data_IF_555297836487
#
_entry.id   IF_555297836487
#
_cell.length_a   1.000
_cell.length_b   1.000
_cell.length_c   1.000
_cell.angle_alpha   90.00
_cell.angle_beta   90.00
_cell.angle_gamma   90.00
#
_symmetry.space_group_name_H-M   'P 1'
#
loop_
_entity.id
_entity.type
_entity.pdbx_description
1 polymer ?
#
# COMPACT_ATOMS: atom_id res chain seq x y z
N UNK A 1 -7.85 17.87 -3.10
CA UNK A 1 -6.94 17.74 -4.25
C UNK A 1 -5.85 18.41 -3.12
N UNK A 2 -4.59 17.42 -3.04
CA UNK A 2 -3.44 17.83 -3.25
C UNK A 2 -2.60 17.54 -4.23
N UNK A 3 -2.50 18.86 -5.21
CA UNK A 3 -1.82 19.09 -6.56
C UNK A 3 -0.57 18.67 -6.44
N UNK A 4 -0.31 17.31 -6.66
CA UNK A 4 0.96 16.80 -7.11
C UNK A 4 1.43 17.72 -8.49
N UNK A 5 2.52 17.58 -8.18
CA UNK A 5 2.78 19.08 -10.02
C UNK A 5 2.64 17.11 -10.97
N UNK A 6 1.31 18.23 -12.09
CA UNK A 6 1.97 16.96 -13.19
C UNK A 6 3.00 16.34 -14.08
N UNK A 7 3.88 15.30 -13.68
CA UNK A 7 5.38 15.01 -13.83
C UNK A 7 5.21 15.08 -15.52
N UNK A 8 5.66 16.03 -16.44
CA UNK A 8 5.22 15.58 -17.67
C UNK A 8 6.23 13.97 -17.70
N UNK A 9 5.62 13.49 -18.43
CA UNK A 9 6.16 12.16 -19.10
C UNK A 9 7.63 12.52 -19.39
N UNK A 10 8.79 11.76 -19.33
CA UNK A 10 10.08 11.83 -19.73
C UNK A 10 10.50 11.10 -21.12
N UNK A 11 10.50 11.67 -22.10
CA UNK A 11 10.91 10.83 -23.16
C UNK A 11 12.43 10.07 -22.44
N UNK A 12 12.45 8.80 -23.61
CA UNK A 12 13.91 7.97 -23.39
C UNK A 12 14.93 8.32 -23.56
N UNK A 13 15.46 9.87 -24.13
CA UNK A 13 16.57 10.76 -23.95
C UNK A 13 17.10 11.34 -22.54
N UNK A 14 16.11 10.92 -21.79
CA UNK A 14 17.04 11.91 -20.61
C UNK A 14 17.05 10.96 -19.11
N UNK A 15 17.32 9.71 -19.37
CA UNK A 15 18.36 8.59 -18.65
C UNK A 15 19.63 9.05 -18.52
N UNK A 16 19.86 9.30 -17.40
CA UNK A 16 21.20 9.52 -17.06
C UNK A 16 21.94 8.11 -17.21
N UNK A 17 23.66 7.94 -17.16
CA UNK A 17 24.23 6.90 -16.88
C UNK A 17 24.03 5.66 -16.11
N UNK A 18 22.98 6.28 -15.23
CA UNK A 18 22.52 5.03 -14.45
C UNK A 18 20.89 4.05 -14.95
N UNK A 19 20.40 5.31 -15.57
CA UNK A 19 19.30 5.16 -16.22
C UNK A 19 18.01 5.39 -15.35
N UNK A 20 18.49 6.25 -14.34
CA UNK A 20 17.08 6.93 -13.63
C UNK A 20 17.13 8.42 -14.30
N UNK A 21 15.72 8.50 -14.55
CA UNK A 21 15.33 10.24 -15.23
C UNK A 21 15.74 11.36 -13.80
N UNK A 22 16.23 12.23 -14.87
CA UNK A 22 16.62 13.78 -13.97
C UNK A 22 15.48 13.99 -13.24
N UNK A 23 14.14 14.17 -13.42
CA UNK A 23 12.93 14.07 -12.45
C UNK A 23 13.28 13.69 -11.05
N UNK A 24 14.10 12.41 -10.58
CA UNK A 24 14.00 12.00 -9.44
C UNK A 24 14.78 12.95 -8.63
N UNK A 25 15.35 14.18 -8.70
CA UNK A 25 15.96 15.03 -7.85
C UNK A 25 15.10 15.93 -7.52
N UNK A 26 13.51 15.98 -8.28
CA UNK A 26 13.31 17.04 -7.89
C UNK A 26 11.87 16.27 -6.58
N UNK A 27 11.69 15.00 -7.16
CA UNK A 27 10.99 14.38 -6.39
C UNK A 27 11.28 13.70 -5.28
N UNK A 28 12.55 13.77 -4.96
CA UNK A 28 13.57 13.53 -4.11
C UNK A 28 13.37 14.79 -2.73
N UNK A 29 13.78 16.09 -3.62
CA UNK A 29 13.42 17.29 -2.86
C UNK A 29 12.19 17.46 -1.86
N UNK A 30 11.22 17.25 -2.85
CA UNK A 30 9.56 17.47 -2.24
C UNK A 30 9.69 16.14 -1.39
N UNK A 31 10.32 15.15 -1.96
CA UNK A 31 9.73 14.38 -0.38
C UNK A 31 10.53 14.68 0.74
N UNK A 32 11.84 14.73 0.86
CA UNK A 32 12.70 15.33 2.13
C UNK A 32 12.31 17.02 2.08
N UNK A 33 11.32 17.16 1.85
CA UNK A 33 11.25 18.98 2.07
C UNK A 33 9.51 18.34 3.11
N UNK A 34 8.58 17.54 2.63
CA UNK A 34 6.92 16.73 3.34
C UNK A 34 7.41 16.08 4.37
N UNK A 35 8.62 15.31 4.26
CA UNK A 35 8.55 14.15 4.88
C UNK A 35 9.63 13.65 5.62
N UNK A 36 10.48 14.45 5.56
CA UNK A 36 11.92 14.69 6.25
C UNK A 36 12.84 13.43 5.30
N UNK A 37 13.38 12.68 6.74
CA UNK A 37 13.91 11.40 5.89
C UNK A 37 13.06 10.25 5.87
N UNK A 38 12.41 10.16 4.40
CA UNK A 38 11.64 9.24 3.94
C UNK A 38 12.26 7.85 3.62
N UNK A 39 13.57 7.85 3.83
CA UNK A 39 14.63 6.23 3.14
C UNK A 39 14.74 5.56 4.83
N UNK A 40 14.21 6.40 5.30
CA UNK A 40 14.57 5.99 6.98
C UNK A 40 13.82 6.65 8.06
N UNK A 41 12.01 6.61 7.66
CA UNK A 41 11.34 7.10 7.99
C UNK A 41 11.20 6.71 10.16
N UNK A 42 11.26 7.70 10.87
CA UNK A 42 11.32 7.85 12.00
C UNK A 42 9.71 8.14 12.55
N UNK A 43 9.17 8.71 11.68
CA UNK A 43 7.60 9.37 11.34
C UNK A 43 6.75 8.12 10.50
N UNK A 44 5.47 7.60 11.19
CA UNK A 44 4.19 7.65 10.19
C UNK A 44 3.94 8.63 9.09
N UNK A 45 3.86 8.02 7.72
CA UNK A 45 3.37 9.28 7.07
C UNK A 45 1.78 8.24 6.25
N UNK A 46 0.50 8.57 6.55
CA UNK A 46 -0.56 8.33 6.18
C UNK A 46 -0.57 9.15 4.81
N UNK A 47 -0.78 8.49 3.07
CA UNK A 47 -0.97 9.06 1.87
C UNK A 47 -1.97 8.70 1.09
N UNK A 48 -3.26 9.89 0.97
CA UNK A 48 -2.99 11.15 1.21
C UNK A 48 -3.12 11.22 3.53
N UNK A 49 -3.15 12.20 3.36
CA UNK A 49 -2.74 12.22 4.92
C UNK A 49 -4.16 12.42 5.79
N UNK A 50 -5.49 12.78 4.93
CA UNK A 50 -6.66 12.18 5.55
C UNK A 50 -7.59 11.40 4.72
N UNK A 51 -8.42 11.07 5.17
CA UNK A 51 -9.39 9.98 4.85
C UNK A 51 -10.70 10.85 4.65
N UNK A 52 -10.65 10.36 2.49
CA UNK A 52 -11.60 11.24 1.87
C UNK A 52 -12.63 9.76 1.90
N UNK A 53 -13.98 9.77 1.47
CA UNK A 53 -15.74 9.36 1.68
C UNK A 53 -15.18 8.81 0.14
N UNK A 54 -15.48 8.30 -0.46
CA UNK A 54 -15.52 7.91 -2.17
C UNK A 54 -17.09 8.23 -2.15
N UNK A 55 -18.33 7.96 -1.40
CA UNK A 55 -19.60 8.09 -1.29
C UNK A 55 -20.09 9.89 -0.73
N UNK A 56 -20.17 10.76 -1.64
CA UNK A 56 -20.66 12.36 -1.55
C UNK A 56 -22.02 12.69 -0.96
N UNK A 57 -22.56 11.67 -0.42
CA UNK A 57 -24.37 11.16 0.21
C UNK A 57 -24.42 10.74 1.49
N UNK A 58 -25.13 11.81 2.31
CA UNK A 58 -25.34 11.42 3.42
C UNK A 58 -25.19 10.43 4.38
N UNK A 59 -25.31 9.36 3.43
CA UNK A 59 -25.71 7.79 3.74
C UNK A 59 -24.12 7.24 3.47
N UNK A 60 -23.04 7.62 4.38
CA UNK A 60 -21.44 6.83 4.20
C UNK A 60 -21.97 5.51 4.18
N UNK A 61 -22.15 5.13 2.94
CA UNK A 61 -21.69 3.11 3.23
C UNK A 61 -21.27 2.86 4.14
N UNK A 62 -21.57 1.57 4.83
CA UNK A 62 -20.81 0.71 5.99
C UNK A 62 -19.27 0.19 5.54
N UNK A 63 -19.21 0.63 4.45
CA UNK A 63 -17.57 0.15 3.59
C UNK A 63 -16.78 1.72 4.03
N UNK A 64 -16.90 2.89 3.56
CA UNK A 64 -16.90 3.60 3.96
C UNK A 64 -16.02 4.14 5.43
N UNK A 65 -17.07 3.85 6.41
CA UNK A 65 -17.31 3.59 7.27
C UNK A 65 -16.30 2.63 7.95
N UNK A 66 -15.76 1.59 8.06
CA UNK A 66 -15.44 0.24 8.09
C UNK A 66 -13.88 0.70 7.71
N UNK A 67 -13.74 1.25 6.52
CA UNK A 67 -12.04 1.71 6.14
C UNK A 67 -12.05 3.35 6.84
N UNK A 68 -12.69 4.24 6.87
CA UNK A 68 -11.91 4.99 8.38
C UNK A 68 -11.98 4.44 9.43
N UNK A 69 -12.99 3.41 9.89
CA UNK A 69 -12.24 3.24 10.81
C UNK A 69 -10.77 1.78 11.25
N UNK A 70 -10.92 1.57 9.85
CA UNK A 70 -9.14 0.82 10.14
C UNK A 70 -8.24 1.97 10.05
N UNK A 71 -8.35 2.96 9.00
CA UNK A 71 -7.18 4.57 8.49
C UNK A 71 -7.04 4.59 9.84
N UNK A 72 -8.17 5.17 11.12
CA UNK A 72 -7.49 5.96 12.40
C UNK A 72 -6.84 5.00 12.78
N UNK A 73 -7.30 3.65 13.26
CA UNK A 73 -6.31 2.68 14.24
C UNK A 73 -4.95 2.65 12.94
N UNK A 74 -4.69 2.29 12.00
CA UNK A 74 -3.56 2.69 11.49
C UNK A 74 -2.50 3.51 11.94
N UNK A 75 -3.02 4.72 11.52
CA UNK A 75 -2.87 6.30 12.26
C UNK A 75 -2.08 6.05 13.62
N UNK A 76 -2.93 5.94 14.33
CA UNK A 76 -2.36 5.33 16.01
C UNK A 76 -1.37 4.20 16.23
N UNK A 77 -1.44 3.51 15.15
CA UNK A 77 -0.93 2.56 15.43
C UNK A 77 0.69 2.64 14.67
N UNK A 78 0.81 3.30 13.80
CA UNK A 78 1.84 4.15 13.50
C UNK A 78 2.40 5.32 14.03
N UNK A 79 1.55 6.08 15.06
CA UNK A 79 2.15 6.86 15.96
C UNK A 79 2.84 6.34 16.93
N UNK A 80 2.25 5.02 17.73
CA UNK A 80 2.98 3.99 18.36
C UNK A 80 4.16 3.91 18.16
N UNK A 81 4.22 3.14 16.75
CA UNK A 81 5.91 3.09 16.60
C UNK A 81 6.91 3.56 16.60
N UNK A 82 6.42 5.10 15.91
CA UNK A 82 7.26 6.33 15.87
C UNK A 82 8.08 6.59 17.16
N UNK A 83 6.97 6.37 18.32
CA UNK A 83 7.77 5.92 19.82
C UNK A 83 9.05 5.32 19.92
N UNK A 84 8.99 3.97 18.71
CA UNK A 84 9.93 2.70 19.20
C UNK A 84 10.93 3.40 17.91
N UNK A 85 11.27 4.55 17.28
CA UNK A 85 11.79 4.62 15.86
C UNK A 85 11.24 3.83 14.90
N UNK A 86 10.47 3.20 14.73
CA UNK A 86 10.25 2.26 13.31
C UNK A 86 8.81 3.50 12.82
N UNK A 87 9.24 4.19 11.92
CA UNK A 87 8.37 5.19 10.89
C UNK A 87 8.01 4.00 10.05
N UNK A 88 6.87 4.17 8.75
CA UNK A 88 6.25 4.18 8.05
C UNK A 88 5.49 4.60 7.12
N UNK A 89 5.11 4.32 5.67
CA UNK A 89 4.67 4.97 4.60
C UNK A 89 2.98 3.87 4.81
N UNK A 90 1.87 4.65 4.86
CA UNK A 90 0.62 3.79 4.40
C UNK A 90 -0.27 4.86 3.60
N UNK A 91 -0.32 3.97 2.50
CA UNK A 91 -0.84 4.18 1.27
C UNK A 91 -2.24 3.63 1.26
N UNK A 92 -3.09 4.60 0.83
CA UNK A 92 -4.70 4.33 1.51
C UNK A 92 -5.67 5.18 0.09
N UNK A 93 -6.62 4.10 0.00
CA UNK A 93 -7.32 4.51 -1.14
C UNK A 93 -6.81 5.10 -2.75
N UNK A 94 -5.98 4.55 -2.95
CA UNK A 94 -5.21 4.78 -4.11
C UNK A 94 -5.70 4.18 -5.38
N UNK A 95 -6.15 5.14 -6.11
CA UNK A 95 -6.59 4.06 -7.68
C UNK A 95 -5.78 4.25 -8.98
N UNK A 96 -5.18 3.47 -9.27
CA UNK A 96 -3.72 3.27 -10.12
C UNK A 96 -4.65 3.77 -11.72
N UNK A 97 -5.72 3.73 -12.23
CA UNK A 97 -6.51 4.13 -12.95
C UNK A 97 -5.81 5.12 -13.78
N UNK A 98 -6.05 6.10 -12.93
CA UNK A 98 -5.21 8.13 -12.36
C UNK A 98 -4.05 8.16 -12.84
N UNK A 99 -3.15 6.80 -12.44
CA UNK A 99 -1.68 7.42 -12.77
C UNK A 99 -1.25 6.76 -14.30
N UNK A 100 -2.03 5.55 -14.71
CA UNK A 100 -2.13 5.03 -15.98
C UNK A 100 -2.78 5.69 -17.30
N UNK A 101 -3.95 6.81 -16.79
CA UNK A 101 -4.16 7.59 -18.07
C UNK A 101 -3.50 8.70 -18.62
N UNK A 102 -2.26 8.80 -18.11
CA UNK A 102 -0.71 9.32 -18.76
C UNK A 102 0.05 8.62 -19.50
N UNK A 103 -0.30 7.23 -19.58
CA UNK A 103 0.66 6.48 -19.82
C UNK A 103 0.18 5.59 -21.67
N UNK A 104 1.17 6.09 -22.21
CA UNK A 104 0.79 5.58 -23.59
C UNK A 104 0.13 4.75 -24.15
N UNK A 105 -1.13 5.44 -25.01
CA UNK A 105 -1.83 4.50 -25.65
C UNK A 105 -1.28 3.00 -26.47
N UNK A 106 0.20 3.01 -26.05
CA UNK A 106 0.41 2.05 -27.44
C UNK A 106 0.88 1.01 -26.59
N UNK A 107 0.41 0.94 -25.45
CA UNK A 107 1.05 -0.85 -24.93
C UNK A 107 -0.41 -1.81 -24.67
N UNK A 108 -0.61 -2.86 -24.86
CA UNK A 108 -1.13 -3.24 -25.35
C UNK A 108 -2.33 -3.56 -24.67
N UNK A 109 -3.48 -3.66 -24.86
CA UNK A 109 -5.37 -3.66 -24.09
C UNK A 109 -5.15 -5.06 -23.23
N UNK A 110 -4.12 -5.83 -23.49
CA UNK A 110 -4.15 -7.05 -22.48
C UNK A 110 -3.34 -6.97 -21.37
N UNK A 111 -2.33 -5.61 -20.77
CA UNK A 111 -2.18 -5.20 -19.79
C UNK A 111 -2.90 -4.66 -18.67
N UNK A 112 -3.60 -3.65 -19.70
CA UNK A 112 -4.86 -2.56 -19.10
C UNK A 112 -5.60 -3.29 -18.18
N UNK A 113 -5.92 -4.72 -18.16
CA UNK A 113 -7.11 -5.47 -17.69
C UNK A 113 -6.74 -5.83 -16.00
N UNK A 114 -5.55 -5.70 -15.80
CA UNK A 114 -4.89 -6.02 -14.53
C UNK A 114 -4.65 -5.02 -13.75
N UNK A 115 -4.63 -3.70 -14.28
CA UNK A 115 -4.05 -2.52 -13.77
C UNK A 115 -5.24 -1.53 -13.17
N UNK A 116 -6.52 -2.29 -13.43
CA UNK A 116 -8.01 -1.27 -13.51
C UNK A 116 -7.95 -1.91 -11.77
N UNK A 117 -7.49 -1.20 -10.42
CA UNK A 117 -8.20 -1.76 -9.42
C UNK A 117 -7.85 -0.31 -8.58
N UNK A 118 -8.63 -0.60 -6.96
CA UNK A 118 -8.08 0.63 -5.87
C UNK A 118 -7.56 -0.40 -4.95
N UNK A 119 -6.45 -0.03 -4.30
CA UNK A 119 -6.04 -0.69 -3.57
C UNK A 119 -6.68 0.29 -1.98
N UNK A 120 -7.39 -0.70 -1.15
CA UNK A 120 -7.57 0.28 0.59
C UNK A 120 -6.51 0.54 1.19
N UNK A 121 -5.55 -0.27 1.47
CA UNK A 121 -4.77 -0.01 2.27
C UNK A 121 -2.96 -1.01 1.67
N UNK A 122 -2.02 -0.13 1.73
CA UNK A 122 -0.75 -0.88 1.22
C UNK A 122 0.10 0.09 2.40
N UNK A 123 0.89 -0.87 3.10
CA UNK A 123 1.69 -0.58 4.07
C UNK A 123 3.45 -0.08 3.27
N UNK A 124 3.97 0.53 3.49
CA UNK A 124 5.36 0.43 3.29
C UNK A 124 6.52 0.74 5.02
N UNK A 125 7.00 -0.63 4.52
CA UNK A 125 8.22 -0.61 6.37
C UNK A 125 9.64 -0.92 5.57
N UNK A 126 10.39 0.07 6.14
CA UNK A 126 11.72 -0.07 5.92
C UNK A 126 11.82 -1.80 6.19
N UNK A 127 11.99 -1.84 7.61
CA UNK A 127 12.31 -3.27 7.82
C UNK A 127 11.43 -4.51 7.55
N UNK A 128 10.04 -4.30 7.31
CA UNK A 128 9.13 -5.50 7.92
C UNK A 128 8.64 -5.80 6.18
N UNK A 129 9.00 -4.72 5.27
CA UNK A 129 8.78 -5.12 4.46
C UNK A 129 7.70 -4.49 3.36
N UNK A 130 6.45 -4.49 2.50
CA UNK A 130 5.02 -4.51 1.62
C UNK A 130 4.21 -5.27 2.12
N UNK A 131 3.29 -4.59 2.85
CA UNK A 131 2.00 -5.57 3.46
C UNK A 131 0.39 -4.65 2.77
N UNK A 132 -0.19 -5.30 2.11
CA UNK A 132 -1.58 -5.23 1.81
C UNK A 132 -2.81 -5.62 2.41
N UNK A 133 -3.25 -4.51 2.36
CA UNK A 133 -4.52 -4.97 3.37
C UNK A 133 -5.71 -4.73 2.63
N UNK A 134 -6.82 -5.30 2.79
CA UNK A 134 -8.35 -5.53 2.02
C UNK A 134 -9.33 -5.40 2.99
N UNK A 135 -10.13 -4.05 3.27
CA UNK A 135 -10.98 -3.88 4.26
C UNK A 135 -12.36 -4.75 4.00
N UNK A 136 -13.15 -5.45 4.31
CA UNK A 136 -14.53 -6.02 4.32
C UNK A 136 -15.48 -5.20 5.86
N UNK A 137 -16.55 -4.44 5.30
CA UNK A 137 -17.28 -4.23 5.93
C UNK A 137 -17.80 -5.36 6.77
N UNK A 138 -18.70 -6.15 6.45
CA UNK A 138 -19.81 -6.84 6.79
C UNK A 138 -18.62 -8.45 7.01
N UNK A 139 -19.40 -9.09 8.11
CA UNK A 139 -19.05 -10.71 8.11
C UNK A 139 -18.86 -11.36 6.91
N UNK A 140 -17.74 -12.23 7.02
CA UNK A 140 -17.90 -12.74 5.36
C UNK A 140 -17.97 -14.17 5.52
N UNK A 141 -18.74 -14.32 3.90
CA UNK A 141 -18.95 -16.04 3.73
C UNK A 141 -17.75 -16.22 3.17
N UNK A 142 -17.28 -17.38 2.82
CA UNK A 142 -15.98 -17.90 2.22
C UNK A 142 -15.85 -16.83 0.88
N UNK A 143 -17.08 -17.10 0.24
CA UNK A 143 -17.05 -16.33 -1.25
C UNK A 143 -16.50 -14.90 -1.47
N UNK A 144 -16.46 -14.17 -0.04
CA UNK A 144 -16.67 -12.80 0.31
C UNK A 144 -14.96 -12.69 0.38
N UNK A 145 -14.33 -13.47 1.30
CA UNK A 145 -13.28 -13.79 1.69
C UNK A 145 -12.20 -14.25 0.47
N UNK A 146 -12.35 -15.05 -0.61
CA UNK A 146 -12.48 -15.13 -1.84
C UNK A 146 -12.32 -14.05 -2.50
N UNK A 147 -13.04 -13.29 -2.74
CA UNK A 147 -12.85 -11.81 -3.57
C UNK A 147 -11.87 -10.83 -3.11
N UNK A 148 -11.93 -10.71 -1.50
CA UNK A 148 -10.86 -10.28 -0.60
C UNK A 148 -9.38 -10.33 -1.48
N UNK A 149 -9.19 -12.07 -1.29
CA UNK A 149 -7.96 -12.36 -2.12
C UNK A 149 -7.69 -12.29 -3.02
N UNK A 150 -8.66 -12.54 -4.33
CA UNK A 150 -8.44 -11.76 -5.32
C UNK A 150 -8.27 -10.41 -5.71
N UNK A 151 -8.47 -9.31 -4.72
CA UNK A 151 -8.54 -8.23 -5.16
C UNK A 151 -6.84 -7.90 -4.63
N UNK A 152 -6.20 -8.37 -3.08
CA UNK A 152 -4.90 -8.74 -3.02
C UNK A 152 -4.25 -9.04 -3.97
N UNK A 153 -4.80 -9.92 -4.48
CA UNK A 153 -3.75 -10.88 -5.78
C UNK A 153 -3.19 -9.37 -7.12
N UNK A 154 -4.76 -9.01 -7.50
CA UNK A 154 -4.50 -7.70 -8.04
C UNK A 154 -3.89 -6.76 -7.71
N UNK A 155 -4.05 -6.34 -6.74
CA UNK A 155 -3.05 -5.10 -5.77
C UNK A 155 -1.64 -5.63 -6.09
N UNK A 156 -1.05 -6.59 -5.84
CA UNK A 156 0.67 -7.08 -6.14
C UNK A 156 0.47 -7.00 -7.39
N UNK A 157 0.08 -7.59 -8.25
CA UNK A 157 -0.41 -7.71 -10.21
C UNK A 157 0.04 -6.37 -10.31
N UNK A 158 -0.97 -5.47 -10.05
CA UNK A 158 -0.58 -3.78 -9.90
C UNK A 158 0.65 -3.20 -9.93
N UNK A 159 1.25 -3.45 -8.65
CA UNK A 159 2.65 -3.33 -8.27
C UNK A 159 3.61 -4.17 -8.70
N UNK A 160 3.55 -5.01 -9.47
CA UNK A 160 4.22 -5.51 -10.44
C UNK A 160 4.35 -4.91 -11.65
N UNK A 161 2.91 -4.64 -12.41
CA UNK A 161 3.44 -3.87 -14.02
C UNK A 161 3.58 -2.29 -13.60
N UNK A 162 3.65 -1.85 -12.24
CA UNK A 162 4.09 -0.38 -12.20
C UNK A 162 5.97 -0.59 -12.24
N UNK A 163 6.36 -2.26 -11.12
CA UNK A 163 8.13 -1.88 -11.25
C UNK A 163 7.98 -2.27 -12.68
N UNK A 164 7.65 -2.68 -13.20
CA UNK A 164 7.59 -3.71 -14.78
C UNK A 164 8.32 -2.22 -15.87
N UNK A 165 7.07 -1.44 -15.36
CA UNK A 165 7.10 -0.09 -16.35
C UNK A 165 8.28 1.37 -15.76
N UNK A 166 8.16 1.35 -14.74
CA UNK A 166 9.18 2.14 -14.30
C UNK A 166 10.62 2.16 -13.58
N UNK A 167 10.61 1.31 -13.42
CA UNK A 167 12.08 0.67 -12.43
C UNK A 167 13.01 -0.12 -13.64
N UNK A 168 14.22 0.00 -13.26
CA UNK A 168 16.00 -0.48 -14.03
C UNK A 168 15.34 -1.71 -13.49
N UNK A 169 15.45 -2.84 -14.65
CA UNK A 169 15.41 -4.40 -14.61
C UNK A 169 15.76 -4.91 -13.20
N UNK A 170 16.95 -4.21 -12.93
CA UNK A 170 17.41 -5.25 -11.29
C UNK A 170 16.70 -4.94 -10.32
N UNK A 171 16.05 -3.55 -10.10
CA UNK A 171 14.97 -3.45 -9.10
C UNK A 171 13.44 -3.88 -9.79
N UNK A 172 13.23 -4.24 -11.16
CA UNK A 172 11.94 -5.25 -11.41
C UNK A 172 12.10 -6.36 -10.74
N UNK A 173 13.80 -7.12 -10.63
CA UNK A 173 13.55 -8.25 -10.24
C UNK A 173 13.73 -8.64 -8.79
N UNK A 174 14.09 -7.16 -8.07
CA UNK A 174 13.64 -6.98 -6.68
C UNK A 174 12.77 -7.35 -6.25
N UNK A 175 11.48 -6.34 -7.10
CA UNK A 175 10.29 -6.09 -6.80
C UNK A 175 9.51 -7.21 -6.60
N UNK A 176 9.60 -8.18 -7.40
CA UNK A 176 9.22 -9.05 -8.18
C UNK A 176 9.27 -10.41 -6.57
N UNK A 177 10.69 -10.81 -6.39
CA UNK A 177 11.21 -10.96 -5.50
C UNK A 177 10.68 -11.14 -4.11
N UNK A 178 10.51 -9.47 -3.60
CA UNK A 178 9.60 -9.53 -2.49
C UNK A 178 7.95 -9.65 -2.87
N UNK A 179 7.76 -9.25 -3.83
CA UNK A 179 6.32 -9.30 -4.04
C UNK A 179 5.72 -10.87 -3.68
N UNK A 180 6.59 -11.74 -3.93
CA UNK A 180 6.32 -13.52 -3.75
C UNK A 180 6.00 -13.57 -2.19
N UNK A 181 6.74 -12.70 -1.71
CA UNK A 181 6.91 -12.99 0.46
C UNK A 181 5.91 -11.77 0.62
N UNK A 182 5.47 -10.91 0.01
CA UNK A 182 4.98 -10.02 0.80
C UNK A 182 2.91 -10.99 1.03
N UNK A 183 2.72 -10.49 2.47
CA UNK A 183 1.83 -10.67 2.82
C UNK A 183 0.46 -9.88 2.78
N UNK A 184 -0.81 -10.36 2.13
CA UNK A 184 -1.85 -9.76 2.08
C UNK A 184 -2.78 -10.33 3.18
N UNK A 185 -3.55 -9.08 3.45
CA UNK A 185 -4.58 -9.32 5.28
C UNK A 185 -5.63 -8.97 4.35
N UNK A 186 -7.16 -9.84 4.61
CA UNK A 186 -7.97 -9.21 4.97
C UNK A 186 -8.38 -9.12 6.15
N UNK A 187 -9.25 -7.79 6.35
CA UNK A 187 -9.19 -6.82 7.83
C UNK A 187 -11.01 -6.82 7.71
N UNK A 188 -11.40 -7.84 8.64
CA UNK A 188 -12.60 -7.53 8.95
C UNK A 188 -13.01 -7.38 10.57
N UNK A 189 -12.61 -5.66 10.74
CA UNK A 189 -13.36 -5.16 12.03
C UNK A 189 -14.36 -5.54 12.73
N UNK A 190 -15.27 -6.13 11.68
CA UNK A 190 -16.51 -5.92 12.32
C UNK A 190 -16.94 -7.22 12.70
N UNK A 191 -16.16 -8.44 12.48
CA UNK A 191 -16.32 -9.78 12.52
C UNK A 191 -15.82 -9.84 13.67
N UNK A 192 -16.33 -11.04 14.31
CA UNK A 192 -15.67 -11.99 15.36
C UNK A 192 -14.64 -12.66 15.03
N UNK A 193 -13.79 -13.38 15.42
CA UNK A 193 -12.57 -14.14 14.92
C UNK A 193 -13.54 -15.84 15.01
N UNK A 194 -13.10 -16.63 13.86
CA UNK A 194 -14.12 -17.67 13.95
C UNK A 194 -13.41 -18.68 14.87
N UNK A 195 -14.03 -19.80 14.97
CA UNK A 195 -13.36 -21.20 15.76
C UNK A 195 -11.94 -21.30 14.94
N UNK A 196 -11.05 -22.06 15.67
CA UNK A 196 -9.77 -22.44 15.06
C UNK A 196 -9.78 -23.27 13.87
N UNK A 197 -10.36 -24.35 13.81
CA UNK A 197 -10.47 -24.62 11.97
C UNK A 197 -11.27 -24.36 11.14
N UNK A 198 -11.87 -23.11 10.97
CA UNK A 198 -12.02 -22.15 9.97
C UNK A 198 -11.50 -21.26 9.47
N UNK A 199 -10.34 -20.81 10.55
CA UNK A 199 -9.55 -19.45 10.85
C UNK A 199 -8.79 -19.22 9.51
N UNK A 200 -9.25 -18.17 8.36
CA UNK A 200 -7.96 -17.65 7.35
C UNK A 200 -6.93 -17.32 7.75
N UNK A 201 -5.62 -17.71 7.50
CA UNK A 201 -4.67 -17.25 8.06
C UNK A 201 -3.81 -16.26 7.39
N UNK A 202 -5.02 -15.60 7.04
CA UNK A 202 -4.38 -14.32 6.51
C UNK A 202 -5.73 -13.05 6.81
N UNK A 203 -6.32 -13.44 7.74
CA UNK A 203 -7.76 -12.84 8.53
C UNK A 203 -7.36 -11.73 9.45
N UNK A 204 -7.59 -10.48 9.93
CA UNK A 204 -7.43 -9.86 10.65
C UNK A 204 -9.17 -9.75 11.25
N UNK A 205 -9.26 -9.86 12.51
CA UNK A 205 -10.57 -9.87 13.17
C UNK A 205 -10.90 -8.81 13.84
N UNK A 206 -12.32 -8.65 14.47
CA UNK A 206 -12.74 -7.43 15.41
C UNK A 206 -11.95 -7.27 16.76
N UNK A 207 -10.86 -8.52 16.99
CA UNK A 207 -10.46 -8.27 18.27
C UNK A 207 -9.10 -8.13 18.38
N UNK A 208 -8.48 -8.35 16.81
CA UNK A 208 -7.33 -7.15 16.18
C UNK A 208 -7.60 -5.87 16.17
N UNK A 209 -8.53 -5.78 16.16
CA UNK A 209 -8.71 -3.94 15.34
C UNK A 209 -9.20 -3.61 16.71
N UNK A 210 -9.92 -4.05 17.80
CA UNK A 210 -10.48 -3.11 18.97
C UNK A 210 -9.46 -2.05 19.59
N UNK A 211 -7.80 -2.45 19.95
CA UNK A 211 -7.27 -1.89 20.30
C UNK A 211 -5.75 -1.14 19.55
N UNK A 212 -4.96 -0.15 19.49
CA UNK A 212 -4.12 -0.23 19.13
C UNK A 212 -2.57 -1.17 19.21
N UNK A 213 -3.18 -1.34 20.55
CA UNK A 213 -2.31 -2.65 21.33
C UNK A 213 -2.57 -4.01 21.06
N UNK A 214 -4.21 -3.90 21.03
CA UNK A 214 -4.27 -5.19 19.76
C UNK A 214 -3.65 -5.95 18.96
N UNK A 215 -3.43 -4.66 17.38
CA UNK A 215 -3.18 -4.52 16.67
C UNK A 215 -1.70 -4.93 16.63
N UNK A 216 -0.96 -4.14 17.45
CA UNK A 216 0.52 -3.55 17.49
C UNK A 216 0.85 -5.85 17.97
N UNK A 217 0.03 -6.28 18.74
CA UNK A 217 0.78 -7.77 19.46
C UNK A 217 0.44 -8.81 17.89
N UNK A 218 -1.27 -8.14 17.09
CA UNK A 218 -1.06 -8.81 15.93
C UNK A 218 0.15 -8.66 14.94
N UNK A 219 0.03 -7.43 14.71
CA UNK A 219 1.38 -6.67 13.86
C UNK A 219 2.78 -7.86 14.26
N UNK A 220 3.44 -7.03 15.94
CA UNK A 220 4.56 -8.29 16.24
C UNK A 220 4.67 -9.83 15.74
N UNK A 221 3.17 -10.22 15.90
CA UNK A 221 3.59 -12.09 15.56
C UNK A 221 3.53 -12.29 13.73
N UNK A 222 2.57 -11.10 13.16
CA UNK A 222 2.76 -11.85 11.66
C UNK A 222 3.68 -11.08 11.23
N UNK A 223 4.48 -9.61 11.67
CA UNK A 223 5.70 -9.31 11.27
C UNK A 223 6.93 -10.47 11.11
N UNK A 224 7.19 -11.14 12.37
CA UNK A 224 8.07 -12.23 12.36
C UNK A 224 8.35 -12.87 11.08
N UNK A 225 9.27 -12.59 10.19
CA UNK A 225 9.87 -14.05 9.24
C UNK A 225 9.46 -12.97 7.61
N UNK A 226 8.78 -11.74 8.03
CA UNK A 226 8.37 -10.46 6.72
C UNK A 226 9.99 -10.03 5.98
N UNK A 227 10.20 -10.19 4.91
CA UNK A 227 11.14 -9.58 3.90
C UNK A 227 11.43 -8.51 4.14
N UNK A 228 12.92 -8.34 4.71
CA UNK A 228 13.30 -6.92 4.52
C UNK A 228 13.19 -6.21 3.35
N UNK A 229 12.73 -4.87 2.67
CA UNK A 229 13.13 -4.25 1.31
C UNK A 229 14.32 -3.18 2.14
N UNK A 230 15.32 -3.58 0.67
CA UNK A 230 16.60 -3.04 0.70
C UNK A 230 16.12 -1.20 0.64
N UNK A 231 17.45 -0.62 0.75
CA UNK A 231 17.12 0.34 1.51
C UNK A 231 16.54 1.77 -0.27
N UNK A 232 17.39 0.82 -1.16
CA UNK A 232 17.48 1.64 -2.80
C UNK A 232 16.01 1.40 -2.98
N UNK A 233 15.35 0.10 -3.08
CA UNK A 233 14.16 -0.53 -3.98
C UNK A 233 12.91 0.50 -2.71
N UNK A 234 13.20 0.46 -1.16
CA UNK A 234 12.34 1.18 -0.88
C UNK A 234 12.21 2.56 -0.92
N UNK A 235 13.46 3.38 -1.54
CA UNK A 235 13.54 4.59 -1.97
C UNK A 235 12.48 4.73 -3.35
N UNK A 236 12.99 4.19 -4.22
CA UNK A 236 12.29 3.53 -5.15
C UNK A 236 10.66 3.48 -5.33
N UNK A 237 10.25 2.81 -4.29
CA UNK A 237 8.48 2.48 -4.41
C UNK A 237 8.08 3.75 -3.47
N UNK A 238 8.92 5.01 -3.00
CA UNK A 238 8.26 5.60 -2.12
C UNK A 238 8.27 7.11 -2.92
N UNK A 239 9.14 6.67 -3.98
CA UNK A 239 9.49 8.13 -4.87
C UNK A 239 8.54 7.98 -6.53
N UNK A 240 8.34 6.67 -6.08
CA UNK A 240 7.38 6.54 -7.66
C UNK A 240 5.63 6.54 -7.39
#
# INVERSE_FOLDING_TARGET
>A
MLGLPRVKTCGQEDLNSDGFADWDSETEKFLSRNYGDFICPTKTHMVPPVFESKHRRSDADNGDKTEKSFFDLLQKFGESREQLGEGMFIVHSYNFKEMISDWNEKQTKLEMKWVLGEHDFVLLHPIKGIVFFQVKASCTTKEKFSEANKQIDKDMQSLRAFAAANLPKAMQKKVNKMLYCCPGFVVMPNCPRPNSQQMPSNGIFKEDCETVESFANWWNWKSNGMVKIDQELFKCLVMR
#
